data_IF_655815572014
#
_entry.id   IF_655815572014
#
_cell.length_a   1.000
_cell.length_b   1.000
_cell.length_c   1.000
_cell.angle_alpha   90.00
_cell.angle_beta   90.00
_cell.angle_gamma   90.00
#
_symmetry.space_group_name_H-M   'P 1'
#
loop_
_entity.id
_entity.type
_entity.pdbx_description
1 polymer ?
#
# COMPACT_ATOMS: atom_id res chain seq x y z
N UNK A 1 -59.91 3.80 22.56
CA UNK A 1 -58.82 3.60 23.19
C UNK A 1 -58.56 2.51 21.89
N UNK A 2 -57.33 2.80 21.10
CA UNK A 2 -56.32 2.46 20.39
C UNK A 2 -56.00 0.97 20.97
N UNK A 3 -56.12 0.12 19.93
CA UNK A 3 -55.87 -1.51 20.99
C UNK A 3 -54.71 -1.79 20.68
N UNK A 4 -53.61 -1.68 22.25
CA UNK A 4 -52.17 -2.08 22.43
C UNK A 4 -51.58 -2.83 21.35
N UNK A 5 -51.97 -4.01 20.34
CA UNK A 5 -51.16 -4.63 19.61
C UNK A 5 -50.87 -3.88 18.13
N UNK A 6 -51.80 -2.61 18.29
CA UNK A 6 -51.43 -1.34 16.83
C UNK A 6 -49.82 -0.71 17.38
N UNK A 7 -50.07 -0.37 18.95
CA UNK A 7 -48.74 0.65 18.94
C UNK A 7 -47.56 -0.49 19.26
N UNK A 8 -47.66 -1.54 19.77
CA UNK A 8 -46.41 -2.68 19.65
C UNK A 8 -45.88 -2.55 18.49
N UNK A 9 -46.89 -3.00 17.31
CA UNK A 9 -46.14 -3.05 16.13
C UNK A 9 -45.92 -2.33 15.22
N UNK A 10 -46.53 -0.95 15.49
CA UNK A 10 -45.82 0.31 14.88
C UNK A 10 -44.03 0.67 15.64
N UNK A 11 -44.04 0.41 16.46
CA UNK A 11 -42.91 0.48 17.61
C UNK A 11 -41.57 -0.27 16.80
N UNK A 12 -42.43 -1.77 17.17
CA UNK A 12 -41.21 -2.58 16.50
C UNK A 12 -40.79 -2.74 14.86
N UNK A 13 -41.79 -2.67 14.22
CA UNK A 13 -41.46 -1.82 12.91
C UNK A 13 -40.29 -1.21 12.91
N UNK A 14 -40.41 0.42 13.14
CA UNK A 14 -39.28 1.30 13.59
C UNK A 14 -38.14 0.60 13.65
N UNK A 15 -38.36 0.23 15.13
CA UNK A 15 -36.91 -0.45 15.48
C UNK A 15 -36.10 -1.69 14.62
N UNK A 16 -37.22 -2.62 13.66
CA UNK A 16 -36.67 -3.42 13.13
C UNK A 16 -36.06 -2.32 11.93
N UNK A 17 -36.70 -1.85 11.31
CA UNK A 17 -36.39 -0.71 9.95
C UNK A 17 -35.08 0.16 10.42
N UNK A 18 -34.53 0.53 11.67
CA UNK A 18 -33.45 1.49 11.77
C UNK A 18 -32.43 0.46 12.18
N UNK A 19 -32.63 -1.07 12.79
CA UNK A 19 -31.32 -1.84 12.76
C UNK A 19 -31.33 -2.11 11.47
N UNK A 20 -32.11 -2.58 10.18
CA UNK A 20 -32.15 -3.09 8.93
C UNK A 20 -30.94 -1.47 8.41
N UNK A 21 -31.44 -0.70 8.58
CA UNK A 21 -30.80 0.93 7.72
C UNK A 21 -29.92 1.05 7.83
N UNK A 22 -29.28 0.77 9.52
CA UNK A 22 -27.77 0.53 10.51
C UNK A 22 -26.59 -0.32 9.63
N UNK A 23 -27.34 -1.75 9.32
CA UNK A 23 -26.76 -2.72 8.69
C UNK A 23 -26.44 -2.41 7.37
N UNK A 24 -27.51 -1.62 6.75
CA UNK A 24 -27.55 -1.71 5.08
C UNK A 24 -26.24 -0.58 4.59
N UNK A 25 -26.42 0.07 5.16
CA UNK A 25 -25.74 1.60 5.43
C UNK A 25 -23.97 1.45 5.33
N UNK A 26 -23.57 0.61 7.14
CA UNK A 26 -22.65 -0.23 7.23
C UNK A 26 -22.17 -1.03 6.42
N UNK A 27 -22.90 -2.08 5.38
CA UNK A 27 -22.42 -2.79 4.17
C UNK A 27 -22.21 -2.28 2.98
N UNK A 28 -22.74 -1.15 2.49
CA UNK A 28 -22.89 -0.29 1.44
C UNK A 28 -21.45 0.57 2.05
N UNK A 29 -21.28 1.11 3.07
CA UNK A 29 -20.08 1.77 3.48
C UNK A 29 -19.07 1.17 3.35
N UNK A 30 -18.66 -0.11 3.67
CA UNK A 30 -17.80 -1.10 3.66
C UNK A 30 -17.52 -1.34 2.17
N UNK A 31 -18.11 -1.91 1.05
CA UNK A 31 -18.38 -2.44 0.29
C UNK A 31 -18.02 -1.19 -0.73
N UNK A 32 -18.34 0.11 -0.75
CA UNK A 32 -17.70 1.13 -1.29
C UNK A 32 -16.14 2.01 -1.06
N UNK A 33 -15.89 1.37 -0.01
CA UNK A 33 -14.43 1.79 0.50
C UNK A 33 -13.53 0.35 -0.28
N UNK A 34 -14.12 -0.70 -0.35
CA UNK A 34 -13.09 -1.74 -0.86
C UNK A 34 -13.04 -1.47 -2.33
N UNK A 35 -14.30 -0.83 -3.23
CA UNK A 35 -14.04 -0.53 -4.67
C UNK A 35 -13.10 0.64 -5.05
N UNK A 36 -13.27 1.71 -3.54
CA UNK A 36 -12.77 2.78 -4.05
C UNK A 36 -11.11 2.51 -3.65
N UNK A 37 -10.57 1.63 -2.92
CA UNK A 37 -9.12 1.08 -2.52
C UNK A 37 -8.47 0.55 -3.20
N UNK A 38 -9.26 -0.59 -4.16
CA UNK A 38 -9.03 -1.00 -4.94
C UNK A 38 -8.61 -0.45 -6.46
N UNK A 39 -9.87 0.90 -6.71
CA UNK A 39 -9.67 1.41 -7.91
C UNK A 39 -8.31 2.58 -8.00
N UNK A 40 -8.33 3.22 -6.56
CA UNK A 40 -6.89 4.20 -6.07
C UNK A 40 -5.38 3.02 -6.13
N UNK A 41 -5.52 2.13 -5.40
CA UNK A 41 -4.21 1.70 -4.98
C UNK A 41 -3.91 0.12 -5.61
N UNK A 42 -5.42 -0.05 -6.32
CA UNK A 42 -4.95 -1.80 -7.12
C UNK A 42 -4.24 -1.62 -8.17
N UNK A 43 -3.52 -2.62 -8.95
CA UNK A 43 -3.08 -2.89 -10.29
C UNK A 43 -1.53 -2.47 -10.11
N UNK A 44 -0.73 -2.01 -8.96
CA UNK A 44 0.30 -1.35 -8.76
C UNK A 44 1.46 -2.95 -8.69
N UNK A 45 2.49 -2.56 -9.23
CA UNK A 45 3.68 -3.55 -9.56
C UNK A 45 5.16 -3.19 -9.40
N UNK A 46 5.98 -3.94 -9.04
CA UNK A 46 7.21 -3.41 -8.06
C UNK A 46 7.76 -4.68 -9.18
N UNK A 47 8.99 -3.76 -9.61
CA UNK A 47 10.12 -4.59 -10.56
C UNK A 47 11.35 -4.02 -10.27
N UNK A 48 12.13 -5.21 -10.33
CA UNK A 48 13.84 -4.87 -9.78
C UNK A 48 14.55 -5.53 -11.57
N UNK A 49 15.01 -4.90 -11.72
CA UNK A 49 15.95 -4.42 -13.11
C UNK A 49 17.71 -4.86 -12.62
N UNK A 50 18.22 -5.65 -13.07
CA UNK A 50 19.79 -5.97 -13.25
C UNK A 50 20.67 -5.83 -14.96
N UNK A 51 21.36 -5.13 -15.24
CA UNK A 51 22.06 -5.16 -16.21
C UNK A 51 20.95 -4.90 -17.34
N UNK A 52 20.25 -4.02 -17.11
CA UNK A 52 19.11 -3.56 -18.01
C UNK A 52 17.90 -4.47 -17.97
N UNK A 53 17.74 -5.80 -17.67
CA UNK A 53 16.72 -6.98 -17.57
C UNK A 53 15.82 -6.81 -16.63
N UNK A 54 14.57 -7.17 -16.57
CA UNK A 54 13.73 -7.07 -15.69
C UNK A 54 13.77 -8.69 -14.39
N UNK A 55 14.64 -8.48 -13.78
CA UNK A 55 14.47 -10.06 -13.53
C UNK A 55 13.37 -10.47 -12.27
N UNK A 56 12.34 -9.81 -11.82
CA UNK A 56 11.49 -9.49 -11.27
C UNK A 56 10.70 -8.80 -11.62
N UNK A 57 9.30 -8.90 -11.49
CA UNK A 57 7.84 -8.72 -11.50
C UNK A 57 7.32 -9.48 -10.69
N UNK A 58 6.51 -8.08 -9.79
CA UNK A 58 5.51 -8.74 -8.92
C UNK A 58 4.37 -7.82 -9.01
N UNK A 59 3.22 -8.48 -8.81
CA UNK A 59 1.81 -7.45 -8.55
C UNK A 59 2.09 -6.89 -7.46
N UNK A 60 2.01 -5.87 -6.48
CA UNK A 60 1.19 -5.69 -5.20
C UNK A 60 -0.44 -5.39 -5.00
N UNK A 61 -0.45 -5.53 -4.37
CA UNK A 61 -1.83 -5.59 -3.76
C UNK A 61 -2.44 -4.50 -3.27
N UNK A 62 -3.60 -4.03 -3.49
CA UNK A 62 -4.15 -2.89 -3.33
C UNK A 62 -3.69 -2.39 -1.50
N UNK A 63 -3.93 -3.23 -1.02
CA UNK A 63 -3.61 -3.41 0.51
C UNK A 63 -2.36 -2.81 0.81
N UNK A 64 -1.18 -3.75 0.03
CA UNK A 64 0.24 -3.11 0.42
C UNK A 64 0.67 -2.03 -0.49
N UNK A 65 -0.18 -1.58 -1.21
CA UNK A 65 0.20 -0.49 -2.37
C UNK A 65 -0.51 0.39 -1.49
N UNK A 66 -1.32 0.80 -0.96
CA UNK A 66 -1.62 1.44 0.16
C UNK A 66 -1.05 2.39 1.69
N UNK A 67 -0.42 0.80 2.21
CA UNK A 67 0.46 0.87 3.36
C UNK A 67 1.93 1.31 2.58
N UNK A 68 2.34 0.98 1.99
CA UNK A 68 3.70 1.65 1.13
C UNK A 68 2.88 3.14 0.66
N UNK A 69 2.78 3.60 0.40
CA UNK A 69 2.19 4.35 -0.05
C UNK A 69 1.84 5.67 0.33
N UNK A 70 1.54 5.40 1.68
CA UNK A 70 1.35 5.60 3.00
C UNK A 70 2.24 6.33 4.15
N UNK A 71 3.26 5.48 3.90
CA UNK A 71 4.34 5.49 5.21
C UNK A 71 5.54 4.91 4.54
N UNK A 72 6.48 6.02 4.10
CA UNK A 72 8.06 5.86 3.54
C UNK A 72 8.39 4.81 3.92
N UNK A 73 8.48 4.69 5.68
CA UNK A 73 9.41 3.58 6.29
C UNK A 73 8.68 1.76 5.79
N UNK A 74 7.61 1.92 5.47
CA UNK A 74 7.16 0.92 4.81
C UNK A 74 7.43 0.17 3.85
N UNK A 75 7.63 1.73 2.89
CA UNK A 75 8.17 1.35 1.45
C UNK A 75 9.82 0.89 1.51
N UNK A 76 10.33 1.60 2.34
CA UNK A 76 11.79 0.91 2.56
C UNK A 76 12.17 -0.23 3.27
N UNK A 77 10.95 -1.10 4.24
CA UNK A 77 11.04 -2.30 4.50
C UNK A 77 10.42 -3.50 3.28
N UNK A 78 9.49 -2.87 2.68
CA UNK A 78 8.77 -4.03 1.53
C UNK A 78 9.89 -4.05 -0.13
N UNK A 79 10.69 -2.44 -0.23
CA UNK A 79 11.08 -2.76 -1.26
C UNK A 79 12.90 -3.66 -0.87
N UNK A 80 13.27 -3.44 -0.01
CA UNK A 80 14.14 -4.86 1.31
C UNK A 80 14.05 -5.91 0.67
N UNK A 81 12.48 -6.54 1.03
CA UNK A 81 12.60 -7.48 1.22
C UNK A 81 12.00 -7.83 -0.12
N UNK A 82 12.11 -7.22 -1.05
CA UNK A 82 12.13 -7.12 -2.89
C UNK A 82 13.22 -7.86 -3.28
N UNK A 83 14.28 -6.87 -2.99
CA UNK A 83 15.33 -7.13 -3.54
C UNK A 83 16.16 -8.46 -2.51
N UNK A 84 15.98 -8.26 -1.43
CA UNK A 84 17.16 -8.80 -0.46
C UNK A 84 17.82 -10.62 -1.25
N UNK A 85 16.70 -10.67 -1.85
CA UNK A 85 16.95 -12.30 -3.18
C UNK A 85 18.01 -12.22 -3.82
N UNK A 86 18.21 -11.04 -4.45
CA UNK A 86 18.93 -10.95 -5.61
C UNK A 86 20.05 -9.89 -5.05
N UNK A 87 20.22 -8.92 -4.41
CA UNK A 87 21.23 -8.20 -4.63
C UNK A 87 20.89 -7.70 -2.30
N UNK A 88 22.07 -6.85 -1.97
CA UNK A 88 21.80 -6.47 -0.54
C UNK A 88 22.08 -4.58 -1.10
N UNK A 89 20.77 -3.65 -1.03
CA UNK A 89 20.98 -2.38 -0.77
C UNK A 89 22.16 -2.19 0.35
N UNK A 90 22.89 -0.78 -0.24
CA UNK A 90 23.84 -0.42 0.46
C UNK A 90 23.36 0.95 0.92
N UNK A 91 22.33 1.74 0.68
CA UNK A 91 21.84 2.79 0.82
C UNK A 91 20.75 3.16 1.71
N UNK A 92 20.05 3.80 2.49
CA UNK A 92 18.58 4.84 2.26
C UNK A 92 17.68 4.57 1.31
N UNK A 93 17.42 3.89 0.98
CA UNK A 93 16.44 3.60 -0.36
C UNK A 93 15.44 5.25 -0.36
N UNK A 94 15.37 5.66 1.05
CA UNK A 94 13.97 6.97 0.82
C UNK A 94 14.94 7.45 0.69
N UNK A 95 15.85 8.73 1.42
CA UNK A 95 16.67 9.51 1.34
C UNK A 95 17.73 9.62 0.00
N UNK A 96 18.51 8.30 -0.04
CA UNK A 96 19.65 8.07 -1.06
C UNK A 96 19.01 7.89 -2.59
N UNK A 97 18.33 7.18 -2.55
CA UNK A 97 17.97 6.22 -3.80
C UNK A 97 17.53 7.20 -5.11
N UNK A 98 16.57 8.46 -4.74
CA UNK A 98 16.55 9.43 -5.58
C UNK A 98 17.24 9.91 -6.15
N UNK A 99 18.49 9.66 -5.34
CA UNK A 99 19.59 10.45 -6.35
C UNK A 99 20.80 9.97 -7.23
N UNK A 100 20.51 8.12 -7.39
CA UNK A 100 20.99 7.43 -8.04
C UNK A 100 20.42 6.79 -9.27
N UNK A 101 18.95 7.30 -9.32
CA UNK A 101 18.09 6.40 -10.20
C UNK A 101 17.89 5.30 -9.70
N UNK A 102 18.03 4.64 -8.52
CA UNK A 102 17.84 3.45 -7.94
C UNK A 102 16.70 3.43 -7.66
N UNK A 103 16.00 4.03 -7.51
CA UNK A 103 14.40 3.37 -7.26
C UNK A 103 13.44 4.75 -7.98
N UNK A 104 13.22 4.59 -8.70
CA UNK A 104 11.77 5.04 -9.55
C UNK A 104 10.41 4.63 -9.26
N UNK A 105 9.71 5.89 -8.82
CA UNK A 105 8.34 5.71 -8.41
C UNK A 105 7.27 6.12 -9.48
N UNK A 106 6.75 5.42 -10.56
CA UNK A 106 6.03 5.40 -11.64
C UNK A 106 4.28 5.59 -11.34
N UNK A 107 3.90 6.76 -10.98
CA UNK A 107 2.61 6.92 -10.30
C UNK A 107 1.46 7.08 -11.10
N UNK A 108 1.80 6.74 -12.41
CA UNK A 108 0.66 6.84 -13.92
C UNK A 108 0.72 5.73 -13.63
N UNK A 109 1.64 4.45 -14.11
CA UNK A 109 1.83 3.71 -14.76
C UNK A 109 1.70 2.36 -13.46
N UNK A 110 1.71 3.03 -12.47
CA UNK A 110 1.45 2.51 -10.98
C UNK A 110 2.76 1.31 -10.62
N UNK A 111 3.99 1.54 -10.62
CA UNK A 111 5.05 0.96 -11.10
C UNK A 111 5.75 1.44 -9.76
N UNK A 112 6.90 0.27 -9.01
CA UNK A 112 7.96 0.93 -8.38
C UNK A 112 9.32 -0.34 -9.30
N UNK A 113 9.83 0.49 -9.76
CA UNK A 113 11.21 -0.02 -10.91
C UNK A 113 12.42 0.38 -9.67
N UNK A 114 13.29 -0.65 -9.16
CA UNK A 114 13.99 -0.57 -8.76
C UNK A 114 15.89 -1.45 -9.63
N UNK A 115 16.32 -0.24 -9.55
CA UNK A 115 17.61 -0.72 -10.36
C UNK A 115 18.92 -0.58 -9.87
N UNK A 116 19.55 -2.23 -9.83
CA UNK A 116 20.29 -2.83 -9.41
C UNK A 116 21.57 -2.26 -9.21
N UNK A 117 21.76 -2.05 -10.59
CA UNK A 117 23.13 -1.44 -11.65
C UNK A 117 23.38 -0.16 -11.50
N UNK A 118 21.73 0.50 -10.50
CA UNK A 118 22.45 2.35 -9.90
C UNK A 118 22.74 2.09 -7.87
N UNK A 119 22.97 0.04 -8.12
CA UNK A 119 22.99 0.61 -6.63
C UNK A 119 24.84 1.15 -6.09
N UNK A 120 24.65 2.00 -4.98
CA UNK A 120 26.05 2.64 -4.94
C UNK A 120 26.70 1.34 -4.28
N UNK A 121 28.26 1.68 -4.58
CA UNK A 121 29.24 0.44 -4.16
C UNK A 121 29.12 0.98 -2.62
N UNK A 122 29.61 -0.41 -1.96
CA UNK A 122 29.83 -0.36 -0.27
C UNK A 122 30.89 0.61 0.12
N UNK A 123 30.81 1.83 -0.21
CA UNK A 123 31.74 2.77 0.48
C UNK A 123 31.08 4.02 1.49
N UNK A 124 31.90 3.42 2.67
CA UNK A 124 32.43 3.80 4.26
C UNK A 124 31.38 5.20 4.14
N UNK A 125 29.99 4.61 5.29
CA UNK A 125 29.08 5.88 5.66
C UNK A 125 29.73 5.03 7.23
N UNK A 126 30.48 6.01 7.80
CA UNK A 126 31.35 5.72 9.16
C UNK A 126 32.68 4.93 9.23
N UNK A 127 33.67 6.27 9.07
CA UNK A 127 34.86 6.35 9.71
C UNK A 127 34.87 7.65 10.32
N UNK A 128 34.22 8.37 11.47
CA UNK A 128 34.74 9.53 12.28
C UNK A 128 36.35 9.77 11.94
N UNK A 129 36.89 10.78 11.08
CA UNK A 129 38.12 11.20 10.65
C UNK A 129 38.73 11.54 12.51
N UNK A 130 39.61 10.57 13.04
CA UNK A 130 40.20 11.09 14.14
C UNK A 130 41.15 12.32 13.62
N UNK A 131 40.70 13.22 14.15
CA UNK A 131 41.94 14.41 14.76
C UNK A 131 42.26 14.44 15.95
#
# INVERSE_FOLDING_TARGET
MPAWPELTSGVIINLVTEVIVVVVGVFIAQSLRRVWDEWRYGRWCATVRRNGEDVVQRAVSAGKAKEVLAEAAELSVFLKGLVSPYDTLHCDIIEVAKQPGLLLIDRKERRFVIDLDKNPPKSKVGVPATL
#
